data_IF_070945597013
#
_entry.id   IF_070945597013
#
_cell.length_a   1.000
_cell.length_b   1.000
_cell.length_c   1.000
_cell.angle_alpha   90.00
_cell.angle_beta   90.00
_cell.angle_gamma   90.00
#
_symmetry.space_group_name_H-M   'P 1'
#
loop_
_entity.id
_entity.type
_entity.pdbx_description
1 polymer ?
#
# COMPACT_ATOMS: atom_id res chain seq x y z
N UNK A 1 -16.72 -8.81 15.98
CA UNK A 1 -15.57 -8.95 15.30
C UNK A 1 -15.24 -7.57 15.21
N UNK A 2 -13.97 -7.32 15.04
CA UNK A 2 -13.38 -5.61 15.21
C UNK A 2 -13.78 -5.02 13.34
N UNK A 3 -13.65 -3.84 13.94
CA UNK A 3 -14.31 -3.14 12.78
C UNK A 3 -13.12 -3.43 11.37
N UNK A 4 -12.12 -3.50 11.98
CA UNK A 4 -10.84 -3.24 10.88
C UNK A 4 -10.92 -5.10 9.89
N UNK A 5 -11.34 -6.14 10.78
CA UNK A 5 -11.56 -7.61 10.37
C UNK A 5 -12.95 -7.35 9.20
N UNK A 6 -13.98 -6.72 9.82
CA UNK A 6 -15.13 -6.76 8.84
C UNK A 6 -14.50 -5.50 7.86
N UNK A 7 -14.02 -4.97 7.60
CA UNK A 7 -13.29 -4.13 6.55
C UNK A 7 -12.09 -5.16 5.18
N UNK A 8 -11.48 -6.08 6.04
CA UNK A 8 -10.70 -6.70 5.51
C UNK A 8 -11.64 -7.94 5.06
N UNK A 9 -12.50 -8.97 5.54
CA UNK A 9 -13.46 -9.69 4.74
C UNK A 9 -14.05 -8.70 3.82
N UNK A 10 -14.45 -7.63 3.47
CA UNK A 10 -15.27 -6.97 2.97
C UNK A 10 -14.23 -6.90 1.38
N UNK A 11 -13.33 -6.54 1.46
CA UNK A 11 -11.75 -6.20 0.80
C UNK A 11 -11.43 -7.60 -0.07
N UNK A 12 -11.84 -8.82 0.43
CA UNK A 12 -11.28 -10.20 0.04
C UNK A 12 -11.73 -10.51 -1.57
N UNK A 13 -12.61 -10.49 -2.40
CA UNK A 13 -13.05 -10.48 -3.18
C UNK A 13 -11.86 -9.35 -4.43
N UNK A 14 -11.73 -8.35 -4.14
CA UNK A 14 -11.05 -7.09 -4.83
C UNK A 14 -9.80 -7.74 -4.41
N UNK A 15 -9.04 -8.37 -3.33
CA UNK A 15 -7.36 -8.63 -3.25
C UNK A 15 -7.84 -9.94 -3.71
N UNK A 16 -8.55 -10.68 -4.38
CA UNK A 16 -8.91 -12.14 -5.26
C UNK A 16 -8.31 -11.82 -6.79
N UNK A 17 -9.49 -10.43 -7.01
CA UNK A 17 -9.18 -10.29 -8.80
C UNK A 17 -7.91 -9.25 -8.90
N UNK A 18 -7.36 -8.64 -7.58
CA UNK A 18 -6.39 -8.59 -8.00
C UNK A 18 -4.85 -9.23 -7.65
N UNK A 19 -4.93 -10.21 -7.01
CA UNK A 19 -3.75 -11.53 -7.18
C UNK A 19 -4.17 -11.69 -8.83
N UNK A 20 -5.32 -12.24 -9.12
CA UNK A 20 -5.87 -12.94 -10.40
C UNK A 20 -4.80 -11.92 -11.80
N UNK A 21 -4.91 -10.20 -11.52
CA UNK A 21 -4.52 -9.53 -12.70
C UNK A 21 -3.01 -10.19 -13.58
N UNK A 22 -2.88 -9.55 -14.47
CA UNK A 22 -2.09 -10.08 -15.41
C UNK A 22 -0.38 -9.67 -15.14
N UNK A 23 -0.22 -8.33 -14.37
CA UNK A 23 0.71 -8.00 -13.69
C UNK A 23 1.11 -9.02 -12.64
N UNK A 24 0.36 -9.31 -11.74
CA UNK A 24 0.79 -10.03 -10.43
C UNK A 24 1.15 -10.90 -11.40
N UNK A 25 0.36 -12.33 -12.08
CA UNK A 25 0.47 -13.74 -12.53
C UNK A 25 2.15 -13.30 -13.27
N UNK A 26 2.15 -11.99 -14.33
CA UNK A 26 3.34 -12.52 -15.05
C UNK A 26 4.55 -12.22 -14.24
N UNK A 27 4.16 -11.57 -13.13
CA UNK A 27 5.12 -11.06 -11.79
C UNK A 27 5.64 -12.60 -11.19
N UNK A 28 4.95 -13.50 -10.95
CA UNK A 28 4.69 -14.75 -9.83
C UNK A 28 5.86 -15.12 -11.64
N UNK A 29 5.52 -15.55 -12.42
CA UNK A 29 6.26 -16.23 -13.52
C UNK A 29 7.99 -15.65 -13.88
N UNK A 30 8.00 -14.54 -13.43
CA UNK A 30 9.09 -14.36 -13.84
C UNK A 30 9.29 -13.33 -15.36
N UNK A 31 8.14 -12.69 -15.90
CA UNK A 31 7.72 -12.87 -17.20
C UNK A 31 7.36 -11.33 -17.24
N UNK A 32 7.29 -10.99 -16.34
CA UNK A 32 6.76 -9.46 -15.94
C UNK A 32 7.70 -8.56 -17.77
N UNK A 33 7.03 -7.76 -18.76
CA UNK A 33 7.52 -7.06 -19.46
C UNK A 33 8.65 -5.58 -19.44
N UNK A 34 9.32 -5.35 -19.53
CA UNK A 34 10.29 -4.28 -19.31
C UNK A 34 9.09 -2.97 -19.21
N UNK A 35 8.06 -2.82 -19.87
CA UNK A 35 7.57 -1.59 -19.98
C UNK A 35 6.50 -1.35 -19.16
N UNK A 36 5.91 -2.92 -18.53
CA UNK A 36 5.22 -2.74 -17.20
C UNK A 36 5.88 -2.81 -16.17
N UNK A 37 7.12 -2.64 -15.71
CA UNK A 37 7.75 -2.21 -14.84
C UNK A 37 8.47 -1.20 -14.86
N UNK A 38 8.88 -0.10 -16.01
CA UNK A 38 8.81 1.14 -16.04
C UNK A 38 7.97 1.39 -15.69
N UNK A 39 6.45 1.22 -16.15
CA UNK A 39 5.00 2.29 -16.06
C UNK A 39 5.05 2.16 -14.22
N UNK A 40 5.37 0.92 -14.06
CA UNK A 40 4.78 0.90 -12.29
C UNK A 40 5.81 1.42 -11.70
N UNK A 41 6.81 1.36 -12.01
CA UNK A 41 7.96 1.66 -11.13
C UNK A 41 8.00 3.70 -11.00
N UNK A 42 7.86 4.14 -12.34
CA UNK A 42 7.59 5.43 -12.35
C UNK A 42 6.00 6.16 -11.79
N UNK A 43 5.02 5.45 -11.67
CA UNK A 43 3.70 5.44 -11.34
C UNK A 43 3.76 5.45 -9.30
N UNK A 44 4.28 4.72 -9.29
CA UNK A 44 4.52 4.23 -7.74
C UNK A 44 5.49 5.64 -6.74
N UNK A 45 6.67 5.67 -7.49
CA UNK A 45 7.36 6.44 -7.33
C UNK A 45 6.51 7.99 -6.87
N UNK A 46 6.01 8.22 -7.62
CA UNK A 46 5.06 9.19 -7.64
C UNK A 46 3.79 9.24 -6.72
N UNK A 47 3.76 7.99 -6.68
CA UNK A 47 2.58 7.76 -5.36
C UNK A 47 2.93 8.18 -4.19
N UNK A 48 4.23 7.29 -3.96
CA UNK A 48 5.15 7.59 -2.69
C UNK A 48 5.44 8.24 -2.22
N UNK A 49 5.21 9.62 -3.11
CA UNK A 49 5.43 11.14 -2.53
C UNK A 49 4.47 11.46 -1.84
N UNK A 50 3.05 10.93 -2.79
CA UNK A 50 1.30 12.01 -2.04
C UNK A 50 1.18 11.10 -1.51
N UNK A 51 1.56 10.16 -0.84
CA UNK A 51 1.28 9.22 0.42
C UNK A 51 2.05 9.30 1.83
N UNK A 52 3.55 9.86 1.35
CA UNK A 52 4.68 10.36 2.50
C UNK A 52 3.35 11.76 3.12
N UNK A 53 2.89 12.68 2.34
CA UNK A 53 1.77 13.71 2.50
C UNK A 53 0.95 13.71 2.99
N UNK A 54 0.17 12.50 2.91
CA UNK A 54 -1.15 11.96 3.68
C UNK A 54 -0.25 11.58 4.93
N UNK A 55 0.45 10.71 5.17
CA UNK A 55 1.24 10.74 6.39
C UNK A 55 1.03 11.69 7.72
N UNK A 56 1.98 12.65 7.18
CA UNK A 56 2.24 14.33 7.65
C UNK A 56 1.19 14.83 7.83
N UNK A 57 0.05 14.67 7.24
CA UNK A 57 -1.36 15.56 7.64
C UNK A 57 -2.53 14.83 8.53
N UNK A 58 -1.70 13.68 8.78
CA UNK A 58 -2.83 12.58 10.02
C UNK A 58 -1.73 13.33 11.18
N UNK A 59 -1.00 13.62 11.29
CA UNK A 59 0.00 13.94 13.15
C UNK A 59 -0.88 14.85 13.37
N UNK A 60 -1.21 16.14 13.32
CA UNK A 60 -2.19 16.67 14.11
C UNK A 60 -3.41 16.40 14.35
N UNK A 61 -3.92 15.06 13.55
CA UNK A 61 -5.07 14.65 14.18
C UNK A 61 -5.15 13.47 15.06
N UNK A 62 -3.64 13.19 15.24
CA UNK A 62 -3.45 12.02 16.64
C UNK A 62 -3.40 12.57 17.75
N UNK A 63 -4.22 11.57 19.05
CA UNK A 63 -4.40 12.42 20.46
C UNK A 63 -3.05 11.52 21.10
N UNK A 64 -2.39 10.66 20.53
CA UNK A 64 -1.21 10.26 21.18
C UNK A 64 -0.07 9.93 20.75
N UNK A 65 1.39 10.46 21.50
CA UNK A 65 2.13 10.77 20.94
C UNK A 65 2.77 9.13 20.19
N UNK A 66 2.56 7.99 20.92
CA UNK A 66 2.93 6.91 20.35
C UNK A 66 2.56 6.71 18.50
N UNK A 67 1.21 7.21 18.63
CA UNK A 67 0.89 7.17 17.09
C UNK A 67 1.35 8.66 16.21
N UNK A 68 1.69 9.47 16.89
CA UNK A 68 2.55 10.64 15.71
C UNK A 68 4.22 10.13 15.44
N UNK A 69 4.80 8.98 16.71
CA UNK A 69 5.80 8.20 16.49
C UNK A 69 5.63 7.07 15.41
N UNK A 70 4.75 6.60 15.00
CA UNK A 70 4.46 5.76 14.49
C UNK A 70 4.24 6.17 12.99
N UNK A 71 3.20 7.42 12.77
CA UNK A 71 3.80 8.59 11.48
C UNK A 71 4.41 8.68 10.96
N UNK A 72 5.45 9.04 11.88
CA UNK A 72 7.24 9.46 11.58
C UNK A 72 8.03 8.74 10.76
N UNK A 73 7.94 7.27 11.29
CA UNK A 73 8.45 6.16 11.06
C UNK A 73 7.72 5.65 9.63
N UNK A 74 6.92 5.74 9.20
CA UNK A 74 5.86 5.80 8.22
C UNK A 74 6.42 6.15 7.00
N UNK A 75 6.76 7.97 7.22
CA UNK A 75 7.19 9.11 6.48
C UNK A 75 8.64 8.67 5.68
N UNK A 76 9.40 7.84 7.07
CA UNK A 76 11.00 7.69 7.10
C UNK A 76 11.34 6.37 5.91
N UNK A 77 10.31 5.30 6.59
CA UNK A 77 9.83 4.08 5.72
C UNK A 77 9.76 4.57 4.29
N UNK A 78 8.62 5.58 3.70
CA UNK A 78 8.41 5.49 2.25
C UNK A 78 9.20 6.82 1.75
N UNK A 79 10.15 6.94 2.41
CA UNK A 79 11.93 8.15 1.90
C UNK A 79 12.69 7.05 1.45
N UNK A 80 12.75 5.95 2.16
CA UNK A 80 14.00 5.03 2.00
C UNK A 80 13.83 3.93 2.15
N UNK A 81 12.77 3.02 3.04
CA UNK A 81 12.73 1.64 2.95
C UNK A 81 12.31 1.19 1.99
N UNK A 82 10.80 1.56 0.80
CA UNK A 82 10.26 1.21 0.10
C UNK A 82 11.17 1.17 -1.38
N UNK A 83 12.02 1.90 -1.59
CA UNK A 83 12.98 1.99 -2.78
C UNK A 83 13.43 0.42 -2.57
N UNK A 84 14.05 -0.38 -1.58
CA UNK A 84 14.88 -1.36 -2.23
C UNK A 84 13.69 -2.29 -2.90
N UNK A 85 12.67 -2.42 -2.68
CA UNK A 85 11.76 -3.53 -3.44
C UNK A 85 11.33 -2.64 -4.93
N UNK A 86 11.32 -1.25 -5.05
CA UNK A 86 11.91 -0.98 -6.51
C UNK A 86 13.10 -1.30 -6.95
N UNK A 87 14.06 -1.31 -5.96
CA UNK A 87 15.67 -1.40 -7.26
C UNK A 87 15.75 -3.23 -7.49
N UNK A 88 14.67 -3.75 -6.91
CA UNK A 88 14.54 -5.48 -7.19
C UNK A 88 13.80 -5.26 -8.89
N UNK A 89 12.77 -4.99 -8.89
CA UNK A 89 12.69 -4.67 -10.06
C UNK A 89 13.00 -3.97 -11.42
N UNK A 90 13.74 -2.99 -11.16
CA UNK A 90 14.59 -2.16 -11.49
C UNK A 90 16.00 -3.13 -12.31
N UNK A 91 16.34 -4.21 -11.67
CA UNK A 91 17.61 -4.67 -11.65
C UNK A 91 16.94 -6.26 -12.29
N UNK A 92 15.50 -6.39 -12.33
CA UNK A 92 14.87 -7.29 -13.33
C UNK A 92 15.44 -7.02 -14.60
N UNK A 93 14.84 -5.31 -14.88
CA UNK A 93 14.90 -5.10 -16.22
C UNK A 93 16.56 -4.62 -17.05
N UNK A 94 17.02 -4.72 -15.70
CA UNK A 94 18.94 -4.20 -15.82
C UNK A 94 18.98 -2.78 -16.27
N UNK A 95 18.05 -1.88 -15.76
CA UNK A 95 17.96 -0.87 -15.99
C UNK A 95 17.99 0.05 -14.49
N UNK A 96 19.06 1.75 -14.18
CA UNK A 96 19.12 1.80 -12.63
C UNK A 96 17.68 2.50 -12.27
N UNK A 97 17.10 2.60 -11.28
CA UNK A 97 15.61 3.02 -10.86
C UNK A 97 15.76 4.55 -11.14
N UNK A 98 16.91 5.24 -10.66
CA UNK A 98 16.82 6.92 -10.73
C UNK A 98 16.50 7.03 -11.90
N UNK A 99 16.93 6.68 -13.30
CA UNK A 99 17.06 6.81 -14.68
C UNK A 99 15.05 6.95 -14.75
N UNK A 100 14.77 4.89 -14.99
CA UNK A 100 13.66 5.29 -14.66
C UNK A 100 12.64 6.20 -14.29
N UNK A 101 12.97 6.63 -13.09
CA UNK A 101 11.98 7.32 -12.48
C UNK A 101 11.99 8.89 -12.93
N UNK A 102 12.74 9.34 -13.44
CA UNK A 102 12.99 11.00 -14.28
C UNK A 102 11.81 10.95 -14.99
N UNK A 103 11.19 9.67 -15.97
CA UNK A 103 9.71 10.22 -16.23
C UNK A 103 9.10 9.75 -15.09
N UNK A 104 7.81 10.92 -14.81
CA UNK A 104 6.81 10.86 -14.19
C UNK A 104 5.51 10.09 -14.81
N UNK A 105 4.60 9.18 -14.66
CA UNK A 105 3.60 8.58 -15.37
C UNK A 105 2.61 9.16 -13.97
N UNK A 106 1.31 9.51 -14.15
CA UNK A 106 0.41 9.38 -12.69
C UNK A 106 -1.27 8.84 -14.09
N UNK A 107 -1.09 7.92 -13.38
CA UNK A 107 -2.53 6.87 -13.97
C UNK A 107 -3.32 7.44 -13.44
N UNK A 108 -4.66 7.43 -13.95
CA UNK A 108 -5.77 8.01 -13.85
C UNK A 108 -6.74 6.77 -12.68
N UNK A 109 -5.71 5.64 -12.04
CA UNK A 109 -6.51 5.17 -11.13
C UNK A 109 -5.70 5.48 -9.56
N UNK A 110 -4.54 5.99 -10.05
CA UNK A 110 -3.62 6.28 -9.01
C UNK A 110 -4.12 7.66 -9.20
N UNK A 111 -4.11 8.61 -9.37
CA UNK A 111 -4.93 10.10 -9.39
C UNK A 111 -6.43 9.75 -8.60
N UNK A 112 -7.01 8.88 -8.77
CA UNK A 112 -8.31 8.96 -8.33
C UNK A 112 -7.85 8.35 -6.88
N UNK A 113 -6.99 7.38 -6.79
CA UNK A 113 -7.00 6.85 -5.00
C UNK A 113 -6.15 8.16 -4.18
N UNK A 114 -5.33 8.71 -4.96
CA UNK A 114 -4.49 10.11 -4.29
C UNK A 114 -5.70 10.96 -4.09
N UNK A 115 -6.45 11.50 -4.72
CA UNK A 115 -7.27 12.66 -4.08
C UNK A 115 -8.49 11.95 -3.24
N UNK A 116 -8.48 10.94 -3.10
CA UNK A 116 -9.24 10.30 -2.21
C UNK A 116 -9.07 10.20 -0.89
N UNK A 117 -7.63 9.75 -0.74
CA UNK A 117 -6.94 10.07 0.66
C UNK A 117 -6.78 11.40 0.78
N UNK A 118 -6.59 12.58 0.26
CA UNK A 118 -6.56 14.13 0.30
C UNK A 118 -7.58 13.90 0.94
N UNK A 119 -9.04 14.24 0.04
CA UNK A 119 -10.38 14.34 0.76
C UNK A 119 -10.35 14.00 2.26
N UNK A 120 -10.29 12.58 2.32
CA UNK A 120 -10.59 12.55 3.90
C UNK A 120 -9.55 13.20 4.64
N UNK A 121 -8.15 13.16 4.16
CA UNK A 121 -7.23 13.81 4.90
C UNK A 121 -7.73 15.09 5.42
N UNK A 122 -8.29 16.19 4.18
CA UNK A 122 -8.41 17.39 4.22
C UNK A 122 -10.17 17.81 5.26
N UNK A 123 -10.70 17.00 4.61
CA UNK A 123 -12.46 17.50 4.49
C UNK A 123 -12.93 16.54 5.99
N UNK A 124 -12.50 15.50 6.52
CA UNK A 124 -13.16 14.78 7.20
C UNK A 124 -11.83 14.81 8.56
N UNK A 125 -12.72 15.84 10.34
CA UNK A 125 -11.70 15.85 11.00
C UNK A 125 -11.37 14.69 12.09
N UNK A 126 -12.36 13.31 12.14
CA UNK A 126 -12.01 12.00 12.44
C UNK A 126 -11.24 11.16 11.50
N UNK A 127 -9.67 11.18 12.06
CA UNK A 127 -8.57 10.57 11.50
C UNK A 127 -8.90 8.87 11.04
N UNK A 128 -10.10 7.91 11.62
CA UNK A 128 -10.46 7.21 11.15
C UNK A 128 -10.78 6.75 9.52
N UNK A 129 -11.26 8.05 8.63
CA UNK A 129 -11.54 8.51 7.32
C UNK A 129 -10.12 7.93 6.43
N UNK A 130 -9.15 8.91 6.93
CA UNK A 130 -8.25 8.81 6.50
C UNK A 130 -7.07 7.89 6.55
N UNK A 131 -7.39 7.13 7.74
CA UNK A 131 -6.66 5.68 7.70
C UNK A 131 -7.60 4.80 6.93
N UNK A 132 -9.06 4.35 6.79
CA UNK A 132 -9.82 3.60 6.25
C UNK A 132 -9.19 3.48 4.57
N UNK A 133 -8.76 5.15 4.01
CA UNK A 133 -8.64 5.24 2.85
C UNK A 133 -6.99 4.91 2.67
N UNK A 134 -6.15 4.87 3.12
CA UNK A 134 -4.83 4.34 3.30
C UNK A 134 -4.45 3.08 3.30
N UNK A 135 -5.17 2.53 4.21
CA UNK A 135 -5.46 0.89 4.79
C UNK A 135 -5.13 -0.33 3.43
N UNK A 136 -5.85 -0.06 2.62
CA UNK A 136 -5.69 -0.43 1.63
C UNK A 136 -4.53 -0.86 0.91
N UNK A 137 -3.88 0.14 0.92
CA UNK A 137 -2.27 -0.21 0.44
C UNK A 137 -1.24 -1.14 1.06
N UNK A 138 -0.79 -0.66 1.83
CA UNK A 138 -0.24 -1.96 3.32
C UNK A 138 -1.00 -3.72 2.90
N UNK A 139 -1.80 -3.66 3.16
CA UNK A 139 -2.94 -4.59 2.93
C UNK A 139 -2.98 -5.53 1.61
N UNK A 140 -2.79 -5.07 0.64
CA UNK A 140 -3.14 -5.75 -0.63
C UNK A 140 -1.74 -5.65 -0.68
N UNK A 141 -0.55 -5.27 -0.60
CA UNK A 141 0.93 -5.90 -0.67
C UNK A 141 1.65 -6.88 0.17
N UNK A 142 0.84 -6.85 1.82
CA UNK A 142 1.40 -7.74 2.53
C UNK A 142 0.60 -9.32 2.15
N UNK A 143 -1.13 -9.24 2.04
CA UNK A 143 -1.52 -10.18 1.41
C UNK A 143 -1.16 -11.33 0.05
N UNK A 144 -0.76 -9.82 -0.84
CA UNK A 144 -0.23 -10.81 -2.08
C UNK A 144 1.32 -11.15 -1.82
N UNK A 145 2.32 -10.25 -1.44
CA UNK A 145 3.29 -11.09 -1.02
C UNK A 145 3.08 -12.31 -0.17
N UNK A 146 2.31 -12.74 0.95
CA UNK A 146 2.28 -13.93 1.55
C UNK A 146 1.67 -14.40 1.01
N UNK A 147 0.75 -14.81 -0.26
CA UNK A 147 -0.28 -15.67 -1.14
C UNK A 147 0.95 -16.55 -2.13
N UNK A 148 1.64 -15.18 -2.88
CA UNK A 148 2.82 -15.37 -3.42
C UNK A 148 3.81 -16.35 -3.13
N UNK A 149 4.26 -16.12 -2.30
CA UNK A 149 5.54 -16.72 -1.70
C UNK A 149 5.30 -18.34 -1.12
N UNK A 150 3.55 -19.06 -0.84
CA UNK A 150 2.77 -19.98 -0.70
C UNK A 150 2.31 -20.78 -2.18
N UNK A 151 2.73 -20.04 -3.39
CA UNK A 151 1.96 -20.07 -5.04
C UNK A 151 3.00 -21.04 -5.72
N UNK A 152 2.74 -22.05 -5.51
CA UNK A 152 3.65 -23.07 -6.39
C UNK A 152 3.66 -22.60 -8.16
N UNK A 153 3.49 -21.50 -8.70
CA UNK A 153 3.50 -20.97 -9.67
C UNK A 153 4.75 -19.86 -9.44
N UNK A 154 4.79 -19.42 -8.23
CA UNK A 154 6.42 -18.58 -8.27
C UNK A 154 7.40 -19.31 -8.82
N UNK A 155 8.19 -18.70 -9.44
CA UNK A 155 9.40 -18.50 -10.01
C UNK A 155 10.40 -18.35 -8.75
N UNK A 156 10.98 -19.36 -8.32
CA UNK A 156 11.49 -18.79 -7.23
C UNK A 156 13.07 -18.45 -7.79
N UNK A 157 13.30 -18.90 -9.00
CA UNK A 157 14.77 -18.72 -9.28
C UNK A 157 14.82 -16.99 -9.78
N UNK A 158 13.58 -15.84 -10.24
CA UNK A 158 13.46 -15.41 -10.42
C UNK A 158 13.90 -14.33 -9.59
N UNK A 159 14.36 -12.96 -9.72
CA UNK A 159 14.13 -12.24 -9.17
C UNK A 159 13.41 -11.60 -8.49
N UNK A 160 12.39 -11.23 -9.26
CA UNK A 160 11.09 -10.85 -9.09
C UNK A 160 10.43 -11.76 -7.60
N UNK A 161 11.19 -12.82 -7.02
CA UNK A 161 10.38 -13.37 -5.91
C UNK A 161 10.82 -12.80 -4.60
N UNK A 162 12.02 -11.56 -4.96
CA UNK A 162 12.74 -11.03 -3.93
C UNK A 162 11.34 -9.68 -3.78
N UNK A 163 10.53 -9.34 -4.98
CA UNK A 163 9.49 -8.48 -4.57
C UNK A 163 8.22 -8.67 -3.67
N UNK A 164 8.05 -10.19 -3.71
CA UNK A 164 6.98 -10.86 -3.07
C UNK A 164 7.40 -11.15 -1.87
N UNK A 165 8.77 -11.29 -1.51
CA UNK A 165 9.53 -11.45 -0.20
C UNK A 165 9.93 -10.21 0.48
N UNK A 166 10.03 -9.44 0.04
CA UNK A 166 9.84 -8.34 0.42
C UNK A 166 8.28 -7.36 1.57
N UNK A 167 7.74 -7.79 0.52
CA UNK A 167 5.95 -6.92 1.02
C UNK A 167 5.84 -8.57 1.76
N UNK A 168 6.14 -9.66 1.90
CA UNK A 168 5.33 -10.48 2.92
C UNK A 168 5.97 -10.42 4.32
N UNK A 169 6.84 -10.15 4.64
CA UNK A 169 7.18 -9.76 6.25
C UNK A 169 7.12 -8.31 6.09
N UNK A 170 8.01 -7.71 5.46
CA UNK A 170 7.89 -6.09 5.57
C UNK A 170 6.92 -5.37 6.13
N UNK A 171 5.54 -5.97 5.93
CA UNK A 171 3.98 -5.20 5.69
C UNK A 171 3.23 -5.64 6.47
N UNK A 172 3.91 -6.94 7.72
CA UNK A 172 3.10 -7.27 8.50
C UNK A 172 2.53 -6.46 9.84
N UNK A 173 3.48 -5.92 10.17
CA UNK A 173 3.88 -5.18 11.89
C UNK A 173 3.06 -3.38 11.29
N UNK A 174 2.98 -3.48 10.01
CA UNK A 174 2.16 -1.72 9.52
C UNK A 174 1.07 -2.24 9.34
N UNK A 175 0.35 -3.31 8.81
CA UNK A 175 -1.17 -3.69 8.83
C UNK A 175 -1.35 -3.87 10.13
N UNK A 176 -1.38 -4.76 10.99
CA UNK A 176 -1.40 -4.80 12.54
C UNK A 176 -1.06 -3.27 13.50
N UNK A 177 -0.49 -2.53 12.92
CA UNK A 177 -1.10 -1.42 13.27
C UNK A 177 -2.04 -0.86 13.16
N UNK A 178 -2.19 -0.37 11.54
CA UNK A 178 -3.15 0.06 10.81
C UNK A 178 -4.64 -0.16 11.38
N UNK A 179 -4.60 -1.75 11.79
CA UNK A 179 -5.88 -2.28 12.55
C UNK A 179 -6.20 -1.90 13.91
N UNK A 180 -5.67 -1.71 14.52
CA UNK A 180 -5.33 -1.75 15.81
C UNK A 180 -6.04 0.11 16.19
N UNK A 181 -4.81 0.66 15.16
CA UNK A 181 -5.48 2.21 14.97
C UNK A 181 -6.96 2.68 14.81
N UNK A 182 -7.31 1.79 13.50
CA UNK A 182 -8.80 2.02 13.16
C UNK A 182 -9.56 1.38 14.18
N UNK A 183 -9.73 0.41 14.80
CA UNK A 183 -10.13 -0.29 15.61
C UNK A 183 -10.63 0.69 16.72
N UNK A 184 -9.52 1.65 17.29
CA UNK A 184 -9.79 2.53 18.37
C UNK A 184 -9.93 3.76 17.97
N UNK A 185 -9.76 4.25 16.71
CA UNK A 185 -10.23 4.94 16.53
C UNK A 185 -11.65 5.25 15.66
N UNK A 186 -12.49 4.13 15.64
CA UNK A 186 -13.66 4.09 15.46
C UNK A 186 -14.48 3.53 16.31
N UNK A 187 -13.90 3.34 17.49
CA UNK A 187 -14.50 2.77 18.89
C UNK A 187 -15.91 3.65 19.12
N UNK A 188 -15.93 4.91 19.12
CA UNK A 188 -16.91 5.76 19.47
C UNK A 188 -17.95 5.66 18.04
N UNK A 189 -16.97 6.04 17.23
CA UNK A 189 -18.40 5.74 15.83
C UNK A 189 -19.67 5.18 15.37
N UNK A 190 -20.45 6.25 15.73
CA UNK A 190 -21.84 5.98 15.04
C UNK A 190 -22.17 4.94 13.83
N UNK A 191 -22.70 3.77 13.84
CA UNK A 191 -22.88 3.07 12.47
C UNK A 191 -23.02 3.80 11.25
N UNK A 192 -23.65 4.89 11.36
CA UNK A 192 -23.65 5.46 10.11
C UNK A 192 -22.30 6.34 9.73
N UNK A 193 -21.48 6.45 10.57
CA UNK A 193 -20.03 6.64 10.19
C UNK A 193 -19.36 5.86 10.31
N UNK A 194 -19.21 4.35 10.55
CA UNK A 194 -18.44 2.93 10.13
C UNK A 194 -19.18 2.75 8.74
N UNK A 195 -20.36 3.16 8.58
CA UNK A 195 -20.74 2.59 7.08
C UNK A 195 -20.22 3.83 6.16
N UNK A 196 -19.99 4.70 6.18
CA UNK A 196 -19.45 6.47 5.34
C UNK A 196 -17.73 5.26 5.41
N UNK A 197 -17.68 5.08 6.48
CA UNK A 197 -15.84 5.22 6.39
C UNK A 197 -15.35 3.59 5.93
N UNK A 198 -16.36 2.53 5.44
CA UNK A 198 -16.57 1.64 4.70
C UNK A 198 -16.84 1.93 3.35
N UNK A 199 -17.71 2.61 2.44
CA UNK A 199 -17.71 2.93 1.35
C UNK A 199 -16.53 4.01 0.65
#
# INVERSE_FOLDING_TARGET
MTFSKELREASRPIIDDIYNDGFIQDLLAGKLSNQAVRQYLRADASYLKEFTNIYAMLIPKMSSMEDVKFLVEQIEFMLEGEVEAHEVLADFINEPYEEIVKEKVWPPSGDHYIKHMYFNAFARENAAFTIAAMAPCPYVYAVIGKRAMEDPKLNKESVTSKWFQFYSTEMDELVDVFDQLMDRLTKHCSETEKKEIKE
#
